data_IF_712594804076
#
_entry.id   IF_712594804076
#
_cell.length_a   1.000
_cell.length_b   1.000
_cell.length_c   1.000
_cell.angle_alpha   90.00
_cell.angle_beta   90.00
_cell.angle_gamma   90.00
#
_symmetry.space_group_name_H-M   'P 1'
#
loop_
_entity.id
_entity.type
_entity.pdbx_description
1 polymer ?
#
# COMPACT_ATOMS: atom_id res chain seq x y z
N UNK A 1 -16.63 0.20 -13.75
CA UNK A 1 -17.96 0.38 -13.49
C UNK A 1 -18.26 1.61 -13.59
N UNK A 2 -19.43 2.44 -14.84
CA UNK A 2 -19.41 3.69 -14.19
C UNK A 2 -21.13 3.56 -13.83
N UNK A 3 -21.61 4.76 -13.02
CA UNK A 3 -22.56 4.53 -12.79
C UNK A 3 -22.92 6.12 -12.81
N UNK A 4 -24.19 6.04 -13.76
CA UNK A 4 -24.37 7.79 -13.98
C UNK A 4 -26.01 7.99 -13.28
N UNK A 5 -26.27 8.80 -12.28
CA UNK A 5 -27.23 9.32 -12.12
C UNK A 5 -27.42 11.10 -12.74
N UNK A 6 -28.66 11.75 -12.24
CA UNK A 6 -28.46 13.19 -12.88
C UNK A 6 -27.97 13.85 -12.26
N UNK A 7 -27.04 13.91 -10.90
CA UNK A 7 -26.70 14.22 -10.28
C UNK A 7 -25.12 13.84 -9.91
N UNK A 8 -24.69 12.58 -10.41
CA UNK A 8 -23.15 12.16 -9.63
C UNK A 8 -23.17 11.05 -10.99
N UNK A 9 -22.12 10.99 -11.36
CA UNK A 9 -21.34 10.00 -12.15
C UNK A 9 -20.36 8.83 -10.88
N UNK A 10 -20.43 8.03 -10.51
CA UNK A 10 -19.86 6.96 -10.16
C UNK A 10 -19.02 6.35 -10.73
N UNK A 11 -17.49 6.69 -11.20
CA UNK A 11 -16.72 5.36 -12.10
C UNK A 11 -15.67 4.37 -10.96
N UNK A 12 -15.89 3.30 -10.89
CA UNK A 12 -14.89 2.41 -10.26
C UNK A 12 -14.20 1.51 -11.53
N UNK A 13 -12.60 2.17 -11.11
CA UNK A 13 -11.76 1.65 -12.25
C UNK A 13 -10.16 1.35 -11.61
N UNK A 14 -9.64 0.56 -12.18
CA UNK A 14 -8.60 -0.15 -11.08
C UNK A 14 -7.71 1.11 -11.61
N UNK A 15 -6.57 0.86 -10.42
CA UNK A 15 -5.62 1.92 -10.15
C UNK A 15 -4.88 1.85 -11.47
N UNK A 16 -4.01 3.11 -11.85
CA UNK A 16 -3.37 3.50 -12.94
C UNK A 16 -2.03 3.07 -12.72
N UNK A 17 -1.43 2.74 -14.06
CA UNK A 17 0.27 2.36 -13.58
C UNK A 17 1.16 2.86 -12.69
N UNK A 18 2.22 2.65 -11.93
CA UNK A 18 3.04 3.45 -11.28
C UNK A 18 4.27 3.98 -12.68
N UNK A 19 4.06 5.70 -12.96
CA UNK A 19 5.14 5.88 -13.88
C UNK A 19 6.39 6.05 -13.32
N UNK A 20 6.91 5.75 -12.36
CA UNK A 20 8.26 5.47 -11.42
C UNK A 20 8.59 4.25 -11.32
N UNK A 21 7.63 3.24 -11.65
CA UNK A 21 8.13 1.79 -11.55
C UNK A 21 9.86 1.53 -12.46
N UNK A 22 10.77 0.61 -11.51
CA UNK A 22 11.81 0.53 -11.83
C UNK A 22 12.53 1.59 -12.29
N UNK A 23 12.60 3.10 -11.36
CA UNK A 23 13.42 4.36 -11.81
C UNK A 23 13.59 4.42 -10.14
N UNK A 24 14.69 4.12 -9.83
CA UNK A 24 15.37 5.04 -8.92
C UNK A 24 15.04 6.27 -8.07
N UNK A 25 14.92 6.03 -6.85
CA UNK A 25 14.79 7.25 -5.83
C UNK A 25 16.17 7.63 -6.13
N UNK A 26 15.98 9.00 -5.43
CA UNK A 26 16.95 9.97 -4.95
C UNK A 26 18.00 9.56 -4.48
N UNK A 27 18.35 8.45 -3.50
CA UNK A 27 19.20 7.41 -2.73
C UNK A 27 19.79 6.34 -4.46
N UNK A 28 19.24 6.30 -5.20
CA UNK A 28 19.74 5.46 -6.09
C UNK A 28 19.17 4.01 -5.60
N UNK A 29 18.21 3.78 -5.23
CA UNK A 29 17.70 2.50 -4.86
C UNK A 29 16.55 2.85 -5.48
N UNK A 30 15.93 1.41 -5.77
CA UNK A 30 14.60 0.74 -6.16
C UNK A 30 13.85 -0.20 -5.27
N UNK A 31 12.68 0.08 -4.25
CA UNK A 31 12.04 -0.90 -3.92
C UNK A 31 12.03 -2.13 -4.28
N UNK A 32 12.57 -3.32 -3.77
CA UNK A 32 11.99 -4.65 -3.86
C UNK A 32 11.15 -5.39 -2.90
N UNK A 33 10.93 -6.82 -3.05
CA UNK A 33 10.01 -7.59 -2.17
C UNK A 33 10.46 -7.27 -1.06
N UNK A 34 11.44 -7.18 -0.30
CA UNK A 34 12.19 -7.20 1.12
C UNK A 34 11.54 -5.67 1.41
N UNK A 35 11.49 -4.25 1.16
CA UNK A 35 11.12 -3.36 1.27
C UNK A 35 9.50 -3.09 1.48
N UNK A 36 8.81 -3.81 0.11
CA UNK A 36 7.56 -4.54 -0.03
C UNK A 36 6.98 -4.57 1.48
N UNK A 37 7.59 -6.09 1.98
CA UNK A 37 7.27 -6.94 3.28
C UNK A 37 7.13 -6.01 4.06
N UNK A 38 8.58 -5.28 4.44
CA UNK A 38 8.48 -4.37 5.72
C UNK A 38 7.39 -2.75 5.69
N UNK A 39 7.07 -2.38 4.54
CA UNK A 39 6.05 -1.55 4.13
C UNK A 39 4.69 -2.07 4.76
N UNK A 40 4.50 -3.04 4.04
CA UNK A 40 3.14 -3.74 4.45
C UNK A 40 2.84 -3.85 6.00
N UNK A 41 4.08 -4.72 6.55
CA UNK A 41 3.88 -4.47 8.19
C UNK A 41 3.55 -3.12 8.75
N UNK A 42 3.95 -2.46 8.73
CA UNK A 42 4.16 -0.80 9.44
C UNK A 42 3.02 0.02 8.80
N UNK A 43 2.10 -0.45 7.58
CA UNK A 43 1.39 0.14 6.72
C UNK A 43 0.23 1.08 7.34
N UNK A 44 -0.58 0.26 8.51
CA UNK A 44 -1.19 1.20 9.20
C UNK A 44 -1.05 2.27 10.08
N UNK A 45 0.48 1.98 10.44
CA UNK A 45 0.70 3.18 11.01
C UNK A 45 1.14 4.30 10.12
N UNK A 46 1.59 3.77 9.01
CA UNK A 46 2.13 5.03 8.11
C UNK A 46 0.73 5.72 7.21
N UNK A 47 -0.53 5.05 7.15
CA UNK A 47 -1.61 5.27 6.71
C UNK A 47 -2.11 6.31 7.89
N UNK A 48 -1.82 5.94 9.00
CA UNK A 48 -2.27 7.00 10.01
C UNK A 48 -1.40 8.16 9.68
N UNK A 49 -0.09 8.25 9.97
CA UNK A 49 0.73 8.88 9.91
C UNK A 49 0.21 10.36 9.05
N UNK A 50 0.27 9.82 7.53
CA UNK A 50 -0.12 10.23 5.96
C UNK A 50 -1.09 11.37 6.52
N UNK A 51 -1.80 11.45 7.13
CA UNK A 51 -2.98 12.44 7.95
C UNK A 51 -2.42 13.33 8.08
N UNK A 52 -1.55 13.32 8.82
CA UNK A 52 -0.69 14.45 9.84
C UNK A 52 0.64 15.03 9.30
N UNK A 53 1.16 14.36 7.90
CA UNK A 53 2.33 14.51 7.17
C UNK A 53 2.06 14.20 6.22
N UNK A 54 2.62 15.15 5.31
CA UNK A 54 2.35 15.37 3.76
C UNK A 54 3.67 14.28 3.12
N UNK A 55 4.32 14.28 3.83
CA UNK A 55 5.65 13.25 3.20
C UNK A 55 5.74 11.67 3.61
N UNK A 56 4.83 11.75 4.35
CA UNK A 56 4.69 10.34 4.74
C UNK A 56 3.89 9.77 3.81
N UNK A 57 4.22 8.53 3.14
CA UNK A 57 3.49 7.62 1.97
C UNK A 57 3.50 6.15 2.93
N UNK A 58 2.35 5.51 2.50
CA UNK A 58 2.34 4.21 2.41
C UNK A 58 3.36 2.97 1.81
N UNK A 59 3.14 3.55 0.74
CA UNK A 59 3.46 3.08 -0.27
C UNK A 59 4.76 3.61 -1.36
N UNK A 60 5.85 2.72 -1.02
CA UNK A 60 7.02 3.39 -2.24
C UNK A 60 7.07 4.01 -3.41
N UNK A 61 7.14 5.03 -3.96
CA UNK A 61 6.85 5.26 -5.76
C UNK A 61 7.70 4.85 -6.56
N UNK A 62 8.78 4.76 -5.64
CA UNK A 62 10.04 4.20 -6.85
C UNK A 62 10.30 2.48 -6.21
N UNK A 63 9.33 1.97 -6.64
CA UNK A 63 9.68 0.06 -6.49
C UNK A 63 9.53 -0.69 -8.06
N UNK A 64 9.89 -1.49 -7.97
CA UNK A 64 10.30 -2.99 -8.87
C UNK A 64 8.87 -3.08 -9.73
N UNK A 65 7.93 -3.13 -9.31
CA UNK A 65 6.12 -3.34 -9.40
C UNK A 65 6.42 -4.85 -8.46
N UNK A 66 5.71 -6.01 -9.27
CA UNK A 66 5.00 -6.80 -8.83
C UNK A 66 5.54 -7.25 -7.59
N UNK A 67 6.99 -7.84 -7.12
CA UNK A 67 7.49 -7.93 -6.64
C UNK A 67 7.64 -7.06 -5.42
N UNK A 68 7.95 -6.06 -5.32
CA UNK A 68 7.43 -5.16 -4.33
C UNK A 68 5.62 -5.50 -3.72
N UNK A 69 5.09 -5.60 -4.67
CA UNK A 69 3.32 -5.61 -4.52
C UNK A 69 3.34 -6.60 -3.97
N UNK A 70 3.40 -7.70 -4.09
CA UNK A 70 3.77 -9.05 -3.48
C UNK A 70 4.16 -9.11 -1.67
N UNK A 71 5.39 -8.36 -1.75
CA UNK A 71 6.01 -8.30 -0.30
C UNK A 71 4.82 -7.22 0.43
N UNK A 72 4.52 -6.05 -0.19
CA UNK A 72 3.54 -5.80 0.44
C UNK A 72 2.06 -6.12 1.09
N UNK A 73 1.76 -6.92 0.29
CA UNK A 73 -0.02 -7.65 0.63
C UNK A 73 0.36 -8.35 1.21
N UNK A 74 2.09 -9.61 1.46
CA UNK A 74 1.81 -10.15 2.69
C UNK A 74 2.05 -9.81 3.74
N UNK A 75 2.57 -8.27 4.04
CA UNK A 75 3.20 -7.53 5.16
C UNK A 75 1.93 -7.19 5.78
N UNK A 76 0.95 -6.28 5.47
CA UNK A 76 -0.13 -6.31 5.58
C UNK A 76 -1.07 -7.19 6.10
N UNK A 77 -1.38 -8.66 5.06
CA UNK A 77 -2.07 -10.26 5.90
C UNK A 77 -1.55 -10.36 6.87
N UNK A 78 -0.08 -10.14 6.90
CA UNK A 78 -0.07 -10.62 8.48
C UNK A 78 -0.41 -9.90 9.84
N UNK A 79 -0.35 -8.68 9.16
CA UNK A 79 -1.12 -7.27 10.49
C UNK A 79 -2.60 -7.83 10.88
N UNK A 80 -2.86 -8.05 9.69
CA UNK A 80 -4.48 -8.54 9.78
C UNK A 80 -5.11 -9.80 10.76
N UNK A 81 -4.07 -10.78 9.95
CA UNK A 81 -3.59 -11.93 10.97
C UNK A 81 -3.38 -12.23 12.32
N UNK A 82 -2.14 -11.58 12.66
CA UNK A 82 -1.86 -11.37 13.75
C UNK A 82 -2.89 -10.59 14.79
N UNK A 83 -3.87 -9.40 14.42
CA UNK A 83 -5.05 -8.70 15.28
C UNK A 83 -6.29 -9.47 14.84
N UNK A 84 -6.47 -10.48 14.38
CA UNK A 84 -7.46 -11.44 14.60
C UNK A 84 -7.34 -12.37 15.50
N UNK A 85 -6.10 -13.42 15.35
CA UNK A 85 -5.21 -14.14 16.74
C UNK A 85 -5.36 -13.42 18.07
N UNK A 86 -4.69 -11.90 18.29
CA UNK A 86 -4.85 -11.44 19.71
C UNK A 86 -6.58 -11.08 19.85
N UNK A 87 -7.32 -10.86 19.26
CA UNK A 87 -8.89 -10.34 19.03
C UNK A 87 -10.12 -11.44 19.60
N UNK A 88 -9.22 -12.78 18.38
CA UNK A 88 -10.08 -14.04 18.81
C UNK A 88 -9.65 -14.75 20.24
N UNK A 89 -8.89 -14.73 20.91
CA UNK A 89 -8.31 -15.50 22.17
C UNK A 89 -9.14 -14.71 23.42
N UNK A 90 -9.82 -13.55 22.54
CA UNK A 90 -10.80 -12.83 24.23
C UNK A 90 -12.14 -13.44 24.16
N UNK A 91 -12.41 -14.51 23.31
CA UNK A 91 -13.76 -15.19 23.69
C UNK A 91 -14.02 -16.21 23.75
#
# INVERSE_FOLDING_TARGET
MEVNTPETTVQLTTPGPNPQVNEPAENGRVAGVADGLWHGLISPVTAIGSFFNPDMQMYEVHNNGREYNLGFLIGTALVFLLLGLIGGRRR
#
